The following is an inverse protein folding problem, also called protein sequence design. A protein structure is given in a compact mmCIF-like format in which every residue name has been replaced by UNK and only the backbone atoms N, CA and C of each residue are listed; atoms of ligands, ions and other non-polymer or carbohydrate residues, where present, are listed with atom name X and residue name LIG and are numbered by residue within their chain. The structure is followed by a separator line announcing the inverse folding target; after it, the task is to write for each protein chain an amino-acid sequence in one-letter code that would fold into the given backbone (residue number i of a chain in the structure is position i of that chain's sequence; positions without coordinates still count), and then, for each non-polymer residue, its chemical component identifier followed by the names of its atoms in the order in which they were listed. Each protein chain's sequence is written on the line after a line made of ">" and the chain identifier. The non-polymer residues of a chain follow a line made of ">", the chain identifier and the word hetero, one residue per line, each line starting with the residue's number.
data_IF_846748116960
#
_entry.id   IF_846748116960
#
_cell.length_a   1.000
_cell.length_b   1.000
_cell.length_c   1.000
_cell.angle_alpha   90.00
_cell.angle_beta   90.00
_cell.angle_gamma   90.00
#
_symmetry.space_group_name_H-M   'P 1'
#
loop_
_entity.id
_entity.type
_entity.pdbx_description
1 polymer ?
#
# COMPACT_ATOMS: atom_id res chain seq x y z
N UNK A 1 -4.88 19.55 -22.09
CA UNK A 1 -5.42 20.05 -20.94
C UNK A 1 -4.21 19.73 -19.88
N UNK A 2 -3.99 20.04 -18.78
CA UNK A 2 -3.52 19.87 -17.77
C UNK A 2 -4.46 19.20 -16.83
N UNK A 3 -3.92 18.01 -16.87
CA UNK A 3 -4.81 17.04 -15.49
C UNK A 3 -4.25 17.65 -14.17
N UNK A 4 -4.60 17.68 -13.58
CA UNK A 4 -4.34 18.28 -12.04
C UNK A 4 -4.42 16.80 -11.42
N UNK A 5 -2.82 16.56 -10.99
CA UNK A 5 -2.70 15.53 -10.33
C UNK A 5 -2.72 16.08 -8.45
N UNK A 6 -3.71 15.06 -8.31
CA UNK A 6 -4.25 14.90 -6.92
C UNK A 6 -3.01 14.44 -6.02
N UNK A 7 -2.61 15.14 -5.13
CA UNK A 7 -1.40 14.33 -4.69
C UNK A 7 -2.16 13.12 -4.00
N UNK A 8 -1.22 12.30 -3.95
CA UNK A 8 -1.47 10.90 -3.09
C UNK A 8 -1.54 11.11 -1.58
N UNK A 9 -2.24 10.59 -0.84
CA UNK A 9 -2.42 10.92 0.56
C UNK A 9 -2.07 9.74 1.27
N UNK A 10 -1.13 9.68 2.11
CA UNK A 10 -0.47 8.43 2.56
C UNK A 10 -0.81 8.55 4.37
N UNK A 11 -0.71 7.56 4.95
CA UNK A 11 -1.07 7.00 6.36
C UNK A 11 0.65 6.65 6.51
N UNK A 12 1.26 7.01 7.58
CA UNK A 12 2.38 6.79 8.04
C UNK A 12 2.14 5.80 9.14
N UNK A 13 2.38 4.40 9.53
CA UNK A 13 2.25 3.94 10.40
C UNK A 13 3.66 3.53 10.97
N UNK A 14 3.69 3.55 11.95
CA UNK A 14 4.92 3.05 12.86
C UNK A 14 4.77 3.52 14.14
N UNK A 15 5.33 2.45 15.34
CA UNK A 15 5.41 2.62 16.89
C UNK A 15 6.93 3.83 17.07
N UNK A 16 7.57 3.96 16.16
CA UNK A 16 9.03 4.76 16.77
C UNK A 16 9.15 5.56 15.62
N UNK A 17 8.94 6.97 16.74
CA UNK A 17 8.89 8.09 16.41
C UNK A 17 9.80 8.50 15.06
N UNK A 18 11.13 8.30 15.48
CA UNK A 18 12.28 8.40 14.30
C UNK A 18 11.95 7.89 12.84
N UNK A 19 11.05 6.66 12.94
CA UNK A 19 11.43 6.02 11.69
C UNK A 19 10.06 6.82 11.07
N UNK A 20 8.77 7.44 11.62
CA UNK A 20 7.98 8.29 11.17
C UNK A 20 8.58 9.22 10.75
N UNK A 21 9.38 9.88 10.99
CA UNK A 21 10.12 11.30 10.86
C UNK A 21 10.55 10.99 9.18
N UNK A 22 11.41 9.43 9.16
CA UNK A 22 12.15 9.33 8.46
C UNK A 22 11.27 9.28 7.09
N UNK A 23 10.54 8.43 7.12
CA UNK A 23 9.55 8.35 6.39
C UNK A 23 8.93 9.38 5.45
N UNK A 24 8.58 10.72 6.62
CA UNK A 24 7.68 12.08 5.91
C UNK A 24 9.27 12.49 5.41
N UNK A 25 9.86 12.49 5.84
CA UNK A 25 11.51 13.01 5.16
C UNK A 25 11.48 13.02 3.64
N UNK A 26 11.51 11.26 3.65
CA UNK A 26 11.54 10.52 2.41
C UNK A 26 10.54 10.51 1.15
N UNK A 27 9.27 10.93 2.28
CA UNK A 27 8.08 11.49 1.16
C UNK A 27 8.27 12.51 0.98
N UNK A 28 8.50 13.61 1.43
CA UNK A 28 9.28 15.12 1.26
C UNK A 28 10.01 15.11 -0.39
N UNK A 29 11.20 14.26 -0.09
CA UNK A 29 12.18 14.30 -1.23
C UNK A 29 11.48 13.45 -2.35
N UNK A 30 10.45 13.03 -2.16
CA UNK A 30 9.87 11.75 -3.77
C UNK A 30 8.70 13.23 -4.16
N UNK A 31 8.68 14.43 -3.12
CA UNK A 31 6.94 14.77 -3.74
C UNK A 31 7.12 15.42 -5.29
N UNK A 32 8.28 16.48 -5.39
CA UNK A 32 8.94 16.69 -6.79
C UNK A 32 8.49 16.10 -8.26
N UNK A 33 8.68 14.60 -7.84
CA UNK A 33 8.29 13.70 -9.18
C UNK A 33 7.17 12.69 -8.72
N UNK A 34 6.83 12.92 -7.16
CA UNK A 34 5.23 11.99 -7.05
C UNK A 34 4.69 12.68 -6.05
N UNK A 35 3.71 13.61 -6.55
CA UNK A 35 3.18 14.10 -5.39
C UNK A 35 2.30 13.77 -4.24
N UNK A 36 2.51 13.73 -3.47
CA UNK A 36 2.57 13.11 -1.69
C UNK A 36 2.10 14.01 -0.86
N UNK A 37 0.79 13.75 0.13
CA UNK A 37 0.49 14.40 1.18
C UNK A 37 0.22 13.44 2.22
N UNK A 38 1.07 13.56 3.24
CA UNK A 38 1.18 12.72 4.53
C UNK A 38 -0.07 13.36 5.43
N UNK A 39 -1.59 12.22 5.22
CA UNK A 39 -2.91 13.14 5.84
C UNK A 39 -2.61 12.58 7.05
N UNK A 40 -1.90 11.92 7.64
CA UNK A 40 -1.78 11.36 9.15
C UNK A 40 -0.18 9.92 9.40
N UNK A 41 -0.57 10.42 11.10
CA UNK A 41 0.41 9.10 11.77
C UNK A 41 -0.20 8.58 12.43
N UNK A 42 0.03 6.79 12.65
CA UNK A 42 -0.29 6.39 13.90
C UNK A 42 0.92 5.70 14.25
N UNK A 43 0.81 5.59 15.68
CA UNK A 43 2.08 4.26 16.34
C UNK A 43 1.67 2.88 16.39
N UNK A 44 0.89 2.50 15.75
CA UNK A 44 -0.38 1.23 15.42
C UNK A 44 -1.04 0.99 14.88
N UNK A 45 -1.90 -0.32 14.26
CA UNK A 45 -2.88 -0.63 13.40
C UNK A 45 -4.30 -0.33 14.34
N UNK A 46 -4.42 -0.22 15.75
CA UNK A 46 -5.85 0.07 16.08
C UNK A 46 -5.76 1.78 15.93
N UNK A 47 -4.29 2.69 16.78
CA UNK A 47 -4.69 4.27 16.20
C UNK A 47 -5.00 4.56 14.72
N UNK A 48 -4.26 3.85 13.41
CA UNK A 48 -4.25 3.57 11.81
C UNK A 48 -5.97 3.79 11.70
N UNK A 49 -6.78 2.92 12.09
CA UNK A 49 -7.86 2.73 11.73
C UNK A 49 -8.87 3.49 12.38
N UNK A 50 -8.16 4.30 13.84
CA UNK A 50 -8.89 5.28 14.04
C UNK A 50 -8.89 7.01 13.42
N UNK A 51 -7.56 7.12 12.53
CA UNK A 51 -6.88 7.85 11.48
C UNK A 51 -7.93 8.11 10.44
N UNK A 52 -7.94 6.46 10.27
CA UNK A 52 -9.10 6.06 8.62
C UNK A 52 -10.26 6.37 9.03
N UNK A 53 -10.54 6.33 9.92
CA UNK A 53 -12.20 6.66 10.58
C UNK A 53 -12.77 8.31 10.04
N UNK A 54 -11.42 8.39 10.26
CA UNK A 54 -11.92 10.17 10.16
C UNK A 54 -11.33 11.04 8.75
N UNK A 55 -10.55 10.50 8.09
CA UNK A 55 -9.82 10.80 7.05
C UNK A 55 -9.19 9.51 5.96
N UNK A 56 -9.56 9.77 4.44
CA UNK A 56 -9.18 8.97 3.48
C UNK A 56 -7.48 8.83 3.10
N UNK A 57 -7.46 7.55 3.21
CA UNK A 57 -5.74 7.85 2.22
C UNK A 57 -5.90 6.77 1.52
N UNK A 58 -4.75 7.25 0.15
CA UNK A 58 -4.75 6.38 -1.05
C UNK A 58 -3.73 5.14 -0.53
N UNK A 59 -2.92 5.42 0.26
CA UNK A 59 -2.06 4.17 0.46
C UNK A 59 -1.58 4.31 1.97
N UNK A 60 -1.50 3.12 2.84
CA UNK A 60 -1.13 2.79 4.11
C UNK A 60 0.47 2.71 3.81
N UNK A 61 1.59 3.40 4.46
CA UNK A 61 2.74 2.82 4.77
C UNK A 61 2.78 2.80 6.36
N UNK A 62 3.21 1.21 6.46
CA UNK A 62 3.29 0.57 7.60
C UNK A 62 4.60 -0.33 8.02
N UNK A 63 4.97 -0.18 9.01
CA UNK A 63 5.95 -1.52 10.00
C UNK A 63 4.70 -2.43 10.32
N UNK A 64 5.09 -3.34 10.21
CA UNK A 64 4.94 -4.57 10.80
C UNK A 64 4.61 -4.95 12.05
N UNK A 65 5.67 -5.25 13.18
CA UNK A 65 5.85 -5.40 14.56
C UNK A 65 5.70 -3.95 15.28
N UNK A 66 4.48 -4.26 16.08
CA UNK A 66 4.22 -2.50 16.82
C UNK A 66 3.19 -3.97 17.69
N UNK A 67 3.07 -2.50 19.17
CA UNK A 67 2.53 -2.77 19.94
C UNK A 67 0.59 -2.45 19.50
N UNK A 68 0.20 -3.52 20.06
CA UNK A 68 -1.49 -3.29 20.48
C UNK A 68 -1.80 -4.18 18.89
N UNK A 69 -2.34 -3.82 17.41
CA UNK A 69 -2.45 -4.12 16.35
C UNK A 69 -1.22 -4.32 15.62
N UNK A 70 -0.81 -4.72 15.10
CA UNK A 70 0.43 -5.45 13.86
C UNK A 70 0.25 -4.81 12.74
N UNK A 71 1.35 -4.75 12.01
CA UNK A 71 1.09 -4.18 10.40
C UNK A 71 0.51 -5.04 9.69
N UNK A 72 0.36 -6.88 10.09
CA UNK A 72 -0.78 -7.65 9.71
C UNK A 72 -1.99 -7.49 9.52
N UNK A 73 -2.13 -7.64 11.04
CA UNK A 73 -3.64 -7.03 11.28
C UNK A 73 -4.58 -6.14 10.93
N UNK A 74 -3.39 -5.27 10.88
CA UNK A 74 -4.19 -4.12 10.10
C UNK A 74 -4.28 -4.00 8.71
N UNK A 75 -3.45 -4.33 8.14
CA UNK A 75 -3.51 -4.76 6.53
C UNK A 75 -4.67 -5.78 6.53
N UNK A 76 -5.12 -6.81 7.78
CA UNK A 76 -6.41 -7.85 6.79
C UNK A 76 -7.64 -6.88 7.35
N UNK A 77 -7.79 -6.22 8.14
CA UNK A 77 -9.23 -5.39 8.51
C UNK A 77 -9.31 -4.38 7.27
N UNK A 78 -8.25 -3.63 7.05
CA UNK A 78 -8.55 -2.76 6.09
C UNK A 78 -9.21 -3.76 4.28
N UNK A 79 -8.18 -4.63 4.16
CA UNK A 79 -8.92 -5.54 3.21
C UNK A 79 -10.32 -5.95 2.94
N UNK A 80 -10.79 -5.67 3.95
CA UNK A 80 -12.73 -6.05 3.90
C UNK A 80 -13.24 -4.76 3.87
N UNK A 81 -12.53 -3.65 3.65
CA UNK A 81 -13.07 -2.38 3.37
C UNK A 81 -13.54 -2.38 1.83
N UNK A 82 -14.43 -1.96 1.37
CA UNK A 82 -14.92 -1.50 0.10
C UNK A 82 -14.53 -0.76 -0.94
N UNK A 83 -13.49 -0.54 -0.43
CA UNK A 83 -12.44 0.68 -1.15
C UNK A 83 -11.30 0.60 -0.47
N UNK A 84 -10.80 -0.43 -0.37
CA UNK A 84 -9.29 -0.32 0.60
C UNK A 84 -8.09 0.46 -0.19
N UNK A 85 -7.65 0.90 1.06
CA UNK A 85 -6.56 1.57 0.59
C UNK A 85 -5.18 0.61 0.28
N UNK A 86 -4.42 1.44 -0.89
CA UNK A 86 -2.91 0.59 -1.05
C UNK A 86 -2.06 0.14 0.24
N UNK A 87 -1.52 -0.89 0.47
CA UNK A 87 -0.55 -1.51 1.77
C UNK A 87 0.72 -1.51 1.46
N UNK A 88 1.39 -0.37 1.83
CA UNK A 88 2.82 -0.65 1.74
C UNK A 88 3.67 -1.21 3.03
N UNK A 89 4.09 -2.25 3.23
CA UNK A 89 5.18 -2.51 4.34
C UNK A 89 6.06 -2.18 4.53
N UNK A 90 6.78 -1.78 5.32
CA UNK A 90 8.27 -1.08 5.83
C UNK A 90 8.92 -1.35 7.22
N UNK A 91 9.52 -2.54 6.97
CA UNK A 91 10.14 -3.09 7.98
C UNK A 91 11.73 -3.41 7.93
N UNK A 92 11.93 -4.16 9.34
CA UNK A 92 13.30 -4.61 9.29
C UNK A 92 13.30 -6.51 9.54
N UNK A 93 12.23 -6.59 9.75
CA UNK A 93 12.03 -8.48 8.98
C UNK A 93 11.47 -8.54 7.80
N UNK A 94 12.12 -9.90 7.60
CA UNK A 94 11.92 -10.46 5.95
C UNK A 94 10.79 -11.53 6.18
N UNK A 95 10.68 -12.00 7.45
CA UNK A 95 9.67 -12.94 7.59
C UNK A 95 8.89 -13.14 7.43
N UNK A 96 8.23 -11.78 7.10
CA UNK A 96 6.51 -11.57 6.77
C UNK A 96 6.05 -11.73 5.14
N UNK A 97 7.17 -11.43 4.37
CA UNK A 97 7.10 -11.24 2.90
C UNK A 97 6.35 -12.20 2.37
N UNK A 98 5.83 -13.44 2.75
CA UNK A 98 5.02 -14.31 2.01
C UNK A 98 3.39 -13.76 3.00
N UNK A 99 3.57 -13.65 3.86
CA UNK A 99 2.27 -13.00 4.55
C UNK A 99 1.38 -11.68 3.71
N UNK A 100 2.82 -10.92 3.79
CA UNK A 100 2.36 -9.96 2.87
C UNK A 100 1.38 -10.37 1.21
N UNK A 101 2.31 -11.11 0.75
CA UNK A 101 1.64 -11.08 -0.52
C UNK A 101 0.31 -11.59 -0.39
N UNK A 102 -0.02 -12.77 0.69
CA UNK A 102 -1.17 -13.30 0.79
C UNK A 102 -2.09 -12.34 1.29
N UNK A 103 -1.66 -11.14 1.56
CA UNK A 103 -2.66 -10.14 1.93
C UNK A 103 -3.09 -9.12 0.95
N UNK A 104 -2.50 -9.34 -0.07
CA UNK A 104 -1.96 -8.52 -1.46
C UNK A 104 -1.64 -7.39 -1.13
N UNK A 105 -0.50 -6.95 -0.31
CA UNK A 105 -0.01 -5.90 0.09
C UNK A 105 0.85 -5.30 -1.58
N UNK A 106 0.61 -4.61 -1.65
CA UNK A 106 1.35 -3.43 -2.85
C UNK A 106 2.76 -3.38 -2.89
N UNK A 107 3.28 -3.28 -1.57
CA UNK A 107 4.70 -3.90 -1.88
C UNK A 107 5.48 -4.15 -0.89
N UNK A 108 6.43 -4.58 -0.18
CA UNK A 108 6.83 -4.91 0.77
C UNK A 108 9.00 -4.27 0.82
N UNK A 109 8.84 -3.52 1.75
CA UNK A 109 10.21 -2.45 1.64
C UNK A 109 11.09 -2.94 3.20
N UNK A 110 12.53 -3.16 2.65
CA UNK A 110 12.95 -3.63 3.88
C UNK A 110 13.75 -2.43 4.27
N UNK A 111 13.84 -2.07 6.02
CA UNK A 111 14.76 -0.81 6.31
C UNK A 111 16.24 -1.43 6.14
N UNK A 112 16.95 0.01 5.44
CA UNK A 112 16.48 0.88 5.84
C UNK A 112 16.08 1.37 4.22
N UNK A 113 15.10 2.09 4.28
CA UNK A 113 14.61 2.56 2.53
C UNK A 113 14.81 3.36 2.21
N UNK A 114 15.26 3.44 0.83
CA UNK A 114 15.37 4.53 0.26
C UNK A 114 14.38 5.14 -0.72
N UNK A 115 14.83 6.62 -1.02
CA UNK A 115 13.59 7.12 -1.59
C UNK A 115 13.39 6.37 -2.57
N UNK A 116 14.38 6.37 -3.70
CA UNK A 116 13.95 5.30 -5.00
C UNK A 116 12.90 4.60 -4.81
N UNK A 117 13.55 3.10 -3.63
CA UNK A 117 12.79 2.05 -3.79
C UNK A 117 11.14 2.30 -2.94
N UNK A 118 11.02 3.61 -2.04
CA UNK A 118 9.45 4.24 -1.76
C UNK A 118 8.73 4.39 -2.92
N UNK A 119 9.81 5.26 -3.82
CA UNK A 119 8.98 6.33 -5.12
C UNK A 119 8.82 5.09 -5.63
N UNK A 120 9.13 3.59 -6.04
CA UNK A 120 8.91 3.05 -6.90
C UNK A 120 7.14 2.00 -6.16
N UNK A 121 7.22 1.90 -4.92
CA UNK A 121 6.29 0.99 -4.47
C UNK A 121 5.30 2.70 -4.55
N UNK A 122 4.93 3.83 -4.42
CA UNK A 122 3.97 4.53 -4.07
C UNK A 122 3.82 4.76 -5.53
N UNK A 123 4.32 4.63 -7.13
CA UNK A 123 3.71 4.18 -7.94
C UNK A 123 3.04 3.36 -8.33
N UNK A 124 3.17 1.92 -7.72
CA UNK A 124 2.20 0.79 -7.99
C UNK A 124 1.07 1.09 -7.32
N UNK A 125 1.20 2.26 -5.86
CA UNK A 125 -0.01 2.28 -5.08
C UNK A 125 -0.87 3.24 -6.15
N UNK A 126 -0.44 3.90 -6.71
CA UNK A 126 -0.90 4.96 -7.61
C UNK A 126 -1.38 4.70 -8.78
N UNK A 127 -0.97 3.59 -9.57
CA UNK A 127 -1.64 2.95 -10.04
C UNK A 127 -3.12 2.55 -9.52
N UNK A 128 -3.18 1.59 -7.98
CA UNK A 128 -3.94 0.97 -8.09
C UNK A 128 -3.25 -0.82 -8.49
N UNK A 129 -4.97 -1.11 -7.72
CA UNK A 129 -5.62 -2.52 -8.56
C UNK A 129 -6.08 -2.11 -9.78
N UNK A 130 -5.78 -2.82 -10.70
CA UNK A 130 -6.97 -2.50 -12.25
C UNK A 130 -8.21 -2.05 -11.35
N UNK A 131 -8.54 -1.26 -12.21
CA UNK A 131 -10.37 -1.50 -11.89
C UNK A 131 -10.68 -2.71 -12.46
N UNK A 132 -12.17 -3.03 -11.96
CA UNK A 132 -12.81 -4.48 -12.58
C UNK A 132 -12.89 -4.48 -13.91
N UNK A 133 -13.16 -3.31 -14.59
CA UNK A 133 -13.14 -2.75 -16.11
C UNK A 133 -12.45 -3.00 -16.72
N UNK A 134 -11.26 -2.82 -15.94
CA UNK A 134 -9.88 -2.71 -16.76
C UNK A 134 -9.55 -4.20 -16.39
N UNK A 135 -9.94 -5.10 -15.89
CA UNK A 135 -9.24 -6.33 -15.45
C UNK A 135 -10.37 -7.19 -16.79
N UNK A 136 -11.43 -6.67 -16.72
CA UNK A 136 -12.22 -7.16 -17.97
C UNK A 136 -11.27 -6.97 -18.96
N UNK A 137 -11.28 -5.91 -19.52
CA UNK A 137 -10.39 -5.78 -21.12
C UNK A 137 -8.73 -6.77 -20.99
N UNK A 138 -8.54 -6.24 -19.92
CA UNK A 138 -7.10 -7.04 -20.09
C UNK A 138 -7.39 -8.47 -19.90
N UNK A 139 -8.17 -9.30 -19.67
CA UNK A 139 -8.58 -10.65 -19.47
C UNK A 139 -8.84 -11.13 -20.95
N UNK A 140 -8.21 -12.43 -21.51
CA UNK A 140 -9.11 -12.76 -22.49
C UNK A 140 -9.59 -13.51 -22.63
N UNK A 141 -10.61 -13.41 -23.24
CA UNK A 141 -12.56 -13.65 -23.30
C UNK A 141 -12.79 -13.37 -21.92
N UNK A 142 -12.14 -12.65 -21.46
CA UNK A 142 -13.25 -11.84 -20.56
C UNK A 142 -12.98 -12.77 -18.84
N UNK A 143 -12.11 -13.57 -18.53
CA UNK A 143 -11.73 -14.41 -17.54
C UNK A 143 -10.60 -14.47 -16.80
N UNK A 144 -10.74 -14.86 -16.48
CA UNK A 144 -9.77 -15.01 -15.32
C UNK A 144 -8.68 -14.93 -14.96
N UNK A 145 -8.31 -14.87 -14.76
CA UNK A 145 -7.70 -14.55 -14.39
C UNK A 145 -7.14 -14.26 -13.01
N UNK A 146 -7.49 -14.81 -13.44
CA UNK A 146 -7.34 -14.60 -12.83
C UNK A 146 -7.51 -14.68 -11.90
N UNK A 147 -6.92 -14.98 -11.13
CA UNK A 147 -7.51 -14.65 -10.70
C UNK A 147 -7.19 -14.91 -9.20
N UNK A 148 -6.65 -14.94 -9.98
CA UNK A 148 -6.23 -15.17 -9.12
C UNK A 148 -6.31 -13.84 -8.88
N UNK A 149 -6.34 -13.75 -8.76
CA UNK A 149 -6.64 -13.08 -8.12
C UNK A 149 -7.22 -12.29 -7.34
N UNK A 150 -7.94 -12.60 -7.67
CA UNK A 150 -8.59 -12.57 -7.00
C UNK A 150 -8.40 -12.08 -5.88
N UNK A 151 -8.71 -11.71 -6.05
CA UNK A 151 -8.80 -11.08 -5.34
C UNK A 151 -7.66 -10.08 -5.08
N UNK A 152 -7.88 -10.13 -5.12
CA UNK A 152 -7.33 -9.05 -5.49
C UNK A 152 -6.97 -8.99 -5.85
N UNK A 153 -6.35 -9.20 -6.17
CA UNK A 153 -5.60 -9.03 -7.14
C UNK A 153 -4.71 -9.01 -7.22
N UNK A 154 -4.16 -9.70 -7.77
CA UNK A 154 -3.15 -10.02 -8.32
C UNK A 154 -2.90 -10.65 -8.54
N UNK A 155 -1.91 -10.54 -9.30
CA UNK A 155 -2.32 -10.66 -9.61
C UNK A 155 -2.07 -11.57 -10.18
N UNK A 156 -1.85 -11.54 -11.17
CA UNK A 156 -1.82 -12.00 -11.32
C UNK A 156 -1.02 -12.15 -11.55
N UNK A 157 -0.89 -12.11 -12.35
CA UNK A 157 -0.74 -13.05 -12.77
C UNK A 157 -0.65 -13.43 -13.02
N UNK A 158 -0.88 -13.84 -13.36
CA UNK A 158 -0.89 -14.27 -14.26
C UNK A 158 -1.10 -15.19 -14.25
N UNK A 159 -0.59 -15.30 -15.05
CA UNK A 159 -1.43 -15.46 -15.28
C UNK A 159 -0.63 -16.08 -15.04
N UNK A 160 -0.60 -16.05 -16.10
CA UNK A 160 -1.00 -15.89 -15.65
C UNK A 160 -0.21 -16.10 -15.67
N UNK A 161 0.50 -15.78 -16.37
CA UNK A 161 0.19 -15.49 -15.92
C UNK A 161 0.66 -15.60 -16.13
N UNK A 162 1.18 -15.25 -15.77
CA UNK A 162 0.71 -15.86 -15.70
C UNK A 162 1.28 -15.33 -15.36
N UNK A 163 0.98 -15.62 -15.87
CA UNK A 163 0.84 -16.03 -15.44
C UNK A 163 0.76 -16.01 -15.54
#
# INVERSE_FOLDING_TARGET
>A
MTTHRLPLRVLVVDDEAPARARLRDLLADIGPTLPNLVVGEAGDGAEALEVLGRMDADVVVTDIRMPRMDGIELARHLARRPDPPAVIFVTAYDQYAVKAFELAATDYLMKPVRAARLADALTKAKRGSPSTEELRRLAPGGRQFLHSVERGRILLVPVQDIL
#
